data_IF_989660709066
#
_entry.id   IF_989660709066
#
_cell.length_a   1.000
_cell.length_b   1.000
_cell.length_c   1.000
_cell.angle_alpha   90.00
_cell.angle_beta   90.00
_cell.angle_gamma   90.00
#
_symmetry.space_group_name_H-M   'P 1'
#
loop_
_entity.id
_entity.type
_entity.pdbx_description
1 polymer ?
#
# COMPACT_ATOMS: atom_id res chain seq x y z
N UNK A 1 87.71 -24.52 10.66
CA UNK A 1 89.13 -23.80 9.89
C UNK A 1 88.67 -22.84 9.03
N UNK A 2 89.22 -21.95 9.09
CA UNK A 2 89.30 -20.75 7.79
C UNK A 2 88.54 -19.98 7.48
N UNK A 3 88.10 -18.43 7.50
CA UNK A 3 88.20 -17.26 7.97
C UNK A 3 88.46 -16.40 5.99
N UNK A 4 87.92 -15.59 6.19
CA UNK A 4 88.10 -14.38 5.20
C UNK A 4 87.16 -14.55 4.37
N UNK A 5 86.66 -12.84 3.92
CA UNK A 5 86.79 -11.61 4.19
C UNK A 5 86.08 -10.83 3.38
N UNK A 6 86.28 -9.72 4.26
CA UNK A 6 85.61 -7.78 3.91
C UNK A 6 85.45 -7.66 2.72
N UNK A 7 84.46 -7.30 2.02
CA UNK A 7 84.64 -5.69 1.03
C UNK A 7 83.28 -5.35 1.19
N UNK A 8 83.54 -3.83 1.60
CA UNK A 8 82.01 -3.00 1.77
C UNK A 8 82.12 -2.24 1.13
N UNK A 9 80.86 -2.00 0.11
CA UNK A 9 80.21 -0.83 -0.54
C UNK A 9 79.36 -0.51 0.25
N UNK A 10 79.80 1.25 0.55
CA UNK A 10 78.27 1.88 1.20
C UNK A 10 77.82 3.11 -0.21
N UNK A 11 76.35 2.38 -0.22
CA UNK A 11 75.55 3.21 -0.89
C UNK A 11 74.52 3.62 -0.57
N UNK A 12 74.96 5.23 -0.23
CA UNK A 12 73.99 5.91 0.25
C UNK A 12 72.36 6.30 -0.55
N UNK A 13 71.61 5.61 0.40
CA UNK A 13 69.75 6.11 -0.26
C UNK A 13 69.55 7.31 0.22
N UNK A 14 69.29 8.31 -0.52
CA UNK A 14 68.48 9.33 -0.74
C UNK A 14 66.81 9.18 0.18
N UNK A 15 66.88 9.06 0.83
CA UNK A 15 65.23 8.83 1.23
C UNK A 15 64.70 10.40 1.41
N UNK A 16 63.66 9.94 -0.45
CA UNK A 16 62.63 11.35 -0.43
C UNK A 16 61.30 11.26 0.44
N UNK A 17 61.11 12.27 1.33
CA UNK A 17 60.50 12.44 2.40
C UNK A 17 59.30 12.99 1.48
N UNK A 18 57.94 12.16 1.13
CA UNK A 18 56.96 12.28 0.71
C UNK A 18 55.76 13.09 1.68
N UNK A 19 55.63 13.91 1.27
CA UNK A 19 54.82 14.79 2.66
C UNK A 19 53.05 14.27 2.39
N UNK A 20 52.64 13.49 3.29
CA UNK A 20 51.54 12.90 3.48
C UNK A 20 50.67 14.13 3.66
N UNK A 21 50.00 14.99 2.76
CA UNK A 21 48.76 15.70 3.12
C UNK A 21 47.84 15.02 3.99
N UNK A 22 47.70 15.20 4.93
CA UNK A 22 46.67 14.81 5.72
C UNK A 22 45.17 15.22 5.18
N UNK A 23 44.58 14.44 4.78
CA UNK A 23 43.23 14.76 4.67
C UNK A 23 42.45 15.04 5.79
N UNK A 24 41.88 16.14 6.33
CA UNK A 24 41.21 16.34 7.74
C UNK A 24 39.93 15.72 7.14
N UNK A 25 39.38 14.75 8.12
CA UNK A 25 38.32 13.70 8.24
C UNK A 25 37.23 14.94 8.33
N UNK A 26 36.04 15.11 7.71
CA UNK A 26 35.14 15.85 8.03
C UNK A 26 34.80 16.31 9.25
N UNK A 27 34.65 16.83 9.64
CA UNK A 27 34.40 17.12 11.13
C UNK A 27 32.69 17.02 11.34
N UNK A 28 32.60 15.95 11.99
CA UNK A 28 31.54 15.78 12.69
C UNK A 28 30.17 16.69 12.85
N UNK A 29 29.38 16.73 11.94
CA UNK A 29 28.06 17.55 12.37
C UNK A 29 27.40 17.24 13.61
N UNK A 30 27.44 18.46 14.20
CA UNK A 30 26.99 18.25 15.77
C UNK A 30 25.02 18.14 15.22
N UNK A 31 24.94 16.69 16.03
CA UNK A 31 23.88 16.36 16.00
C UNK A 31 22.72 17.08 17.00
N UNK A 32 21.88 18.54 16.40
CA UNK A 32 21.51 19.08 17.32
C UNK A 32 20.39 18.26 18.06
N UNK A 33 19.96 18.82 19.03
CA UNK A 33 19.60 17.73 20.75
C UNK A 33 18.59 17.58 19.72
N UNK A 34 17.86 16.37 19.97
CA UNK A 34 16.16 16.37 19.16
C UNK A 34 15.59 16.90 20.44
N UNK A 35 15.03 18.31 20.44
CA UNK A 35 14.12 18.80 21.38
C UNK A 35 12.42 17.62 20.64
N UNK A 36 12.34 17.02 22.59
CA UNK A 36 11.07 16.26 22.12
C UNK A 36 10.09 16.76 21.82
N UNK A 37 9.18 16.52 20.95
CA UNK A 37 7.34 17.49 21.32
C UNK A 37 7.12 17.68 22.35
N UNK A 38 6.80 18.68 22.73
CA UNK A 38 6.14 19.03 24.16
C UNK A 38 4.56 18.66 24.33
N UNK A 39 4.37 18.01 22.99
CA UNK A 39 3.01 16.81 22.73
C UNK A 39 3.27 15.39 22.35
N UNK A 40 2.51 14.53 22.87
CA UNK A 40 2.49 13.19 22.24
C UNK A 40 2.33 12.97 21.01
N UNK A 41 2.61 12.86 19.82
CA UNK A 41 1.69 12.94 18.58
C UNK A 41 0.59 12.04 18.10
N UNK A 42 0.13 12.25 17.40
CA UNK A 42 -1.10 11.33 16.99
C UNK A 42 -0.24 10.37 15.65
N UNK A 43 -0.96 9.56 15.59
CA UNK A 43 -0.95 8.63 14.27
C UNK A 43 -2.11 8.28 13.26
N UNK A 44 -1.62 8.24 12.18
CA UNK A 44 -2.41 8.35 10.88
C UNK A 44 -1.48 7.03 10.28
N UNK A 45 -2.28 6.02 10.07
CA UNK A 45 -1.42 4.37 9.54
C UNK A 45 -2.79 4.09 8.36
N UNK A 46 -2.39 4.48 7.28
CA UNK A 46 -2.88 4.03 5.86
C UNK A 46 -2.48 3.46 5.40
N UNK A 47 -3.58 2.12 5.10
CA UNK A 47 -3.11 0.66 4.39
C UNK A 47 -3.87 0.67 3.24
N UNK A 48 -2.67 -0.08 1.98
CA UNK A 48 -3.30 -0.37 0.85
C UNK A 48 -3.58 -1.97 1.00
N UNK A 49 -4.02 -2.39 -0.23
CA UNK A 49 -4.04 -3.82 0.05
C UNK A 49 -3.63 -4.23 -1.74
N UNK A 50 -2.49 -4.71 -2.05
CA UNK A 50 -1.91 -5.16 -3.23
C UNK A 50 -1.77 -4.01 -3.99
N UNK A 51 -1.50 -2.98 -3.46
CA UNK A 51 -0.37 -2.07 -4.09
C UNK A 51 0.95 -2.05 -4.25
N UNK A 52 1.47 -2.05 -5.57
CA UNK A 52 2.77 -2.48 -6.48
C UNK A 52 3.40 -1.20 -5.85
N UNK A 53 4.91 -1.44 -5.51
CA UNK A 53 5.75 -0.18 -5.31
C UNK A 53 6.46 0.54 -6.49
N UNK A 54 5.99 -0.24 -8.10
CA UNK A 54 6.34 0.67 -9.29
C UNK A 54 5.10 1.20 -9.74
N UNK A 55 4.37 1.42 -9.05
CA UNK A 55 2.91 1.67 -9.37
C UNK A 55 2.87 3.02 -8.18
N UNK A 56 4.04 3.77 -7.79
CA UNK A 56 4.27 4.59 -6.82
C UNK A 56 5.27 5.60 -7.23
N UNK A 57 4.77 6.65 -7.96
CA UNK A 57 5.83 7.61 -8.54
C UNK A 57 6.92 8.18 -7.18
N UNK A 58 7.16 8.40 -6.72
CA UNK A 58 8.46 8.54 -5.28
C UNK A 58 9.23 7.23 -5.63
N UNK A 59 8.81 5.97 -6.30
CA UNK A 59 9.54 4.91 -5.89
C UNK A 59 9.90 4.44 -7.86
N UNK A 60 9.66 5.87 -8.35
CA UNK A 60 10.52 5.30 -9.66
C UNK A 60 9.26 4.95 -10.50
N UNK A 61 7.91 5.11 -10.69
CA UNK A 61 6.72 4.82 -11.33
C UNK A 61 6.95 4.56 -13.10
N UNK A 62 6.87 3.94 -13.91
CA UNK A 62 6.97 3.87 -15.36
C UNK A 62 5.78 4.02 -16.00
N UNK A 63 4.77 4.35 -15.21
CA UNK A 63 3.22 4.44 -14.93
C UNK A 63 3.08 6.00 -14.91
N UNK A 64 1.93 6.71 -16.21
CA UNK A 64 1.63 8.19 -15.89
C UNK A 64 2.12 8.81 -14.39
N UNK A 65 2.48 9.97 -14.45
CA UNK A 65 2.74 10.75 -13.88
C UNK A 65 1.85 11.38 -12.27
N UNK A 66 1.48 11.57 -13.11
CA UNK A 66 0.26 11.76 -11.97
C UNK A 66 -0.87 11.26 -11.21
N UNK A 67 -0.13 9.46 -11.53
CA UNK A 67 -0.89 8.31 -10.69
C UNK A 67 -1.30 8.53 -9.07
N UNK A 68 -0.12 9.10 -8.82
CA UNK A 68 0.19 9.30 -6.79
C UNK A 68 0.73 10.82 -6.62
N UNK A 69 0.24 11.35 -6.69
CA UNK A 69 0.80 13.06 -6.63
C UNK A 69 0.61 13.32 -4.99
N UNK A 70 -0.39 12.55 -4.26
CA UNK A 70 -0.58 12.83 -2.79
C UNK A 70 0.79 12.00 -1.97
N UNK A 71 1.05 10.75 -2.44
CA UNK A 71 1.84 9.52 -2.16
C UNK A 71 2.93 10.07 -2.07
N UNK A 72 3.12 10.91 -3.76
CA UNK A 72 4.77 11.26 -4.01
C UNK A 72 4.78 12.72 -2.96
N UNK A 73 4.09 13.78 -2.91
CA UNK A 73 3.99 14.24 -1.55
C UNK A 73 4.26 14.07 0.03
N UNK A 74 3.63 13.05 0.17
CA UNK A 74 4.01 12.53 1.73
C UNK A 74 5.44 11.97 1.81
N UNK A 75 6.40 10.98 0.60
CA UNK A 75 7.23 10.48 0.59
C UNK A 75 8.35 11.95 0.67
N UNK A 76 8.25 12.88 -0.12
CA UNK A 76 9.20 13.94 -0.26
C UNK A 76 9.39 15.09 0.94
N UNK A 77 8.33 15.23 2.04
CA UNK A 77 7.99 15.77 2.94
C UNK A 77 8.12 15.21 4.00
N UNK A 78 8.52 13.78 3.83
CA UNK A 78 8.78 12.81 5.00
C UNK A 78 10.14 11.86 4.45
N UNK A 79 10.21 10.68 5.45
CA UNK A 79 10.55 9.66 5.12
C UNK A 79 10.67 8.30 4.37
N UNK A 80 11.04 8.31 3.08
CA UNK A 80 11.27 7.01 1.87
C UNK A 80 11.96 5.77 2.43
N UNK A 81 11.35 4.41 2.96
CA UNK A 81 11.74 3.54 2.66
C UNK A 81 12.32 2.71 1.46
N UNK A 82 13.22 2.94 1.45
CA UNK A 82 14.18 2.26 -0.02
C UNK A 82 14.29 0.40 0.11
N UNK A 83 14.05 -0.18 1.78
CA UNK A 83 14.05 -1.01 1.56
C UNK A 83 13.42 -1.64 2.64
N UNK A 84 12.30 -2.17 2.30
CA UNK A 84 10.81 -2.14 3.28
C UNK A 84 10.57 -3.70 2.15
N UNK A 85 10.99 -4.71 3.31
CA UNK A 85 10.15 -6.18 3.07
C UNK A 85 9.20 -6.44 3.99
N UNK A 86 8.49 -7.55 3.25
CA UNK A 86 6.74 -8.15 3.55
C UNK A 86 7.09 -9.13 4.32
N UNK A 87 6.76 -9.77 5.61
CA UNK A 87 7.22 -10.82 6.42
C UNK A 87 6.60 -12.11 5.37
N UNK A 88 5.21 -12.16 5.31
CA UNK A 88 4.27 -12.60 4.43
C UNK A 88 3.21 -12.03 3.56
N UNK A 89 3.58 -12.60 2.30
CA UNK A 89 2.59 -11.41 1.12
C UNK A 89 1.04 -11.60 1.03
N UNK A 90 0.49 -11.76 2.17
CA UNK A 90 -0.58 -12.58 1.86
C UNK A 90 -1.48 -11.44 2.84
N UNK A 91 -3.08 -11.44 2.84
CA UNK A 91 -3.70 -10.36 3.45
C UNK A 91 -3.77 -10.39 4.89
N UNK A 92 -4.30 -11.63 5.62
CA UNK A 92 -4.55 -11.80 6.73
C UNK A 92 -3.17 -11.95 7.49
N UNK A 93 -2.00 -12.95 7.06
CA UNK A 93 -1.09 -13.01 7.88
C UNK A 93 -0.35 -11.55 7.74
N UNK A 94 -0.08 -10.50 6.35
CA UNK A 94 0.84 -9.34 6.71
C UNK A 94 -0.06 -8.55 7.60
N UNK A 95 -1.53 -8.31 7.73
CA UNK A 95 -2.01 -7.67 8.41
C UNK A 95 -1.61 -8.43 10.29
N UNK A 96 -1.97 -9.62 10.90
CA UNK A 96 -1.08 -9.81 11.61
C UNK A 96 0.44 -9.27 12.20
N UNK A 97 0.90 -9.44 11.20
CA UNK A 97 2.08 -9.06 11.15
C UNK A 97 2.42 -7.42 12.02
N UNK A 98 2.07 -7.08 10.99
CA UNK A 98 1.86 -5.54 11.10
C UNK A 98 1.38 -5.21 12.54
N UNK A 99 0.21 -5.90 12.92
CA UNK A 99 -0.46 -5.67 14.29
C UNK A 99 0.77 -6.05 15.38
N UNK A 100 1.09 -7.19 15.33
CA UNK A 100 1.54 -7.65 16.54
C UNK A 100 3.28 -7.74 16.38
N UNK A 101 3.78 -7.20 15.73
CA UNK A 101 5.30 -7.27 15.43
C UNK A 101 5.68 -8.89 15.53
N UNK A 102 4.96 -9.62 15.20
CA UNK A 102 5.54 -11.43 15.08
C UNK A 102 5.40 -11.97 13.97
N UNK A 103 6.79 -13.07 13.44
CA UNK A 103 6.47 -13.11 12.55
C UNK A 103 4.92 -14.16 12.51
N UNK A 104 4.39 -14.57 11.45
CA UNK A 104 3.41 -15.55 10.82
C UNK A 104 3.19 -17.12 11.74
N UNK A 105 4.46 -17.44 11.80
CA UNK A 105 4.87 -18.59 12.73
C UNK A 105 4.53 -19.00 14.26
N UNK A 106 4.74 -16.75 14.80
CA UNK A 106 4.53 -17.00 16.45
C UNK A 106 3.45 -16.22 16.62
N UNK A 107 2.67 -15.71 15.68
CA UNK A 107 1.10 -14.93 15.91
C UNK A 107 -0.06 -15.80 15.50
N UNK A 108 0.56 -17.22 14.84
CA UNK A 108 -0.55 -17.93 14.47
C UNK A 108 -1.44 -17.79 13.15
N UNK A 109 -0.80 -16.64 11.95
CA UNK A 109 -1.77 -16.67 10.56
C UNK A 109 -0.82 -17.08 9.98
N UNK A 110 -0.96 -18.22 9.56
CA UNK A 110 -0.22 -18.83 8.27
C UNK A 110 -0.58 -18.58 6.27
N UNK A 111 -1.51 -18.24 6.46
CA UNK A 111 -2.84 -18.14 5.47
C UNK A 111 -4.00 -17.46 5.73
N UNK A 112 -4.74 -17.13 4.92
CA UNK A 112 -5.83 -16.72 4.83
C UNK A 112 -6.84 -17.04 5.10
N UNK A 113 -6.82 -18.53 5.78
CA UNK A 113 -7.47 -19.71 6.54
C UNK A 113 -7.45 -19.33 8.04
N UNK A 114 -6.48 -18.91 8.44
CA UNK A 114 -6.79 -18.94 10.26
C UNK A 114 -7.33 -17.82 10.30
N UNK A 115 -7.75 -18.09 11.80
CA UNK A 115 -8.94 -16.77 12.56
C UNK A 115 -7.23 -16.23 13.61
N UNK A 116 -7.54 -14.98 13.51
CA UNK A 116 -6.46 -14.00 14.13
C UNK A 116 -7.21 -14.22 15.57
N UNK A 117 -5.51 -14.42 16.81
CA UNK A 117 -6.45 -14.47 18.01
C UNK A 117 -6.20 -12.90 18.50
N UNK A 118 -7.66 -12.61 18.97
CA UNK A 118 -7.41 -11.13 19.23
C UNK A 118 -6.92 -10.61 20.70
N UNK A 119 -6.72 -12.12 21.61
CA UNK A 119 -6.11 -11.91 22.63
C UNK A 119 -4.40 -11.48 22.90
N UNK A 120 -3.76 -11.58 21.63
CA UNK A 120 -2.87 -11.25 21.43
C UNK A 120 -2.33 -9.79 21.70
N UNK A 121 -1.03 -9.46 21.79
CA UNK A 121 -0.80 -8.53 22.26
C UNK A 121 -0.70 -7.57 20.84
N UNK A 122 -1.00 -6.60 20.89
CA UNK A 122 -0.72 -5.65 19.52
C UNK A 122 -0.79 -4.42 19.76
N UNK A 123 0.17 -3.46 18.55
CA UNK A 123 0.71 -2.23 18.97
C UNK A 123 -0.93 -1.25 19.38
N UNK A 124 -1.99 -1.47 18.57
CA UNK A 124 -3.07 -0.26 19.22
C UNK A 124 -3.67 -1.13 20.46
N UNK A 125 -3.64 -1.89 21.18
CA UNK A 125 -3.60 -1.90 22.65
C UNK A 125 -2.44 -1.28 23.29
N UNK A 126 -1.45 -1.61 22.72
CA UNK A 126 -0.27 -0.45 23.74
C UNK A 126 -0.48 0.65 23.68
N UNK A 127 -0.87 1.51 22.82
CA UNK A 127 -0.93 2.94 22.32
C UNK A 127 -2.36 3.02 23.23
N UNK A 128 -3.87 2.61 23.39
CA UNK A 128 -4.72 2.73 24.33
C UNK A 128 -4.61 2.54 25.43
N UNK A 129 -3.23 1.87 26.26
CA UNK A 129 -2.74 1.58 27.15
C UNK A 129 -1.93 2.84 28.00
N UNK A 130 -1.29 3.72 26.89
CA UNK A 130 -0.87 4.83 26.67
C UNK A 130 -2.17 5.98 26.64
N UNK A 131 -2.75 5.85 26.61
CA UNK A 131 -4.27 7.06 26.76
C UNK A 131 -4.38 7.37 25.06
N UNK A 132 -4.03 6.59 24.31
CA UNK A 132 -4.56 7.26 23.10
C UNK A 132 -6.27 6.64 22.60
N UNK A 133 -6.49 7.14 21.89
CA UNK A 133 -7.64 7.25 21.19
C UNK A 133 -7.87 5.98 20.30
N UNK A 134 -8.55 5.02 19.74
CA UNK A 134 -7.60 4.28 18.72
C UNK A 134 -8.98 3.83 17.88
N UNK A 135 -8.87 3.92 16.74
CA UNK A 135 -10.07 3.80 15.48
C UNK A 135 -9.53 3.18 14.47
N UNK A 136 -10.08 1.77 13.93
CA UNK A 136 -10.00 1.34 12.64
C UNK A 136 -11.36 1.67 11.45
N UNK A 137 -10.58 2.01 10.22
CA UNK A 137 -11.34 1.78 9.10
C UNK A 137 -11.60 1.28 8.14
N UNK A 138 -12.19 0.56 7.50
CA UNK A 138 -11.65 -0.24 6.49
C UNK A 138 -11.42 -1.86 6.23
N UNK A 139 -10.90 -2.65 5.75
CA UNK A 139 -10.53 -3.78 5.48
C UNK A 139 -9.80 -4.49 7.01
N UNK A 140 -10.24 -5.91 7.78
CA UNK A 140 -9.43 -6.02 8.71
C UNK A 140 -9.44 -7.61 7.82
N UNK A 141 -9.80 -8.47 7.55
CA UNK A 141 -9.72 -9.85 7.00
C UNK A 141 -9.02 -10.37 8.03
N UNK A 142 -8.99 -10.62 9.08
CA UNK A 142 -8.51 -11.62 10.25
C UNK A 142 -9.49 -12.45 10.89
N UNK A 143 -10.54 -12.61 10.40
CA UNK A 143 -12.01 -13.50 11.05
C UNK A 143 -12.08 -13.37 11.92
N UNK A 144 -11.47 -12.51 12.77
CA UNK A 144 -11.84 -12.18 13.89
C UNK A 144 -11.97 -10.68 14.28
N UNK A 145 -12.95 -9.85 15.26
CA UNK A 145 -13.09 -8.57 15.29
C UNK A 145 -12.23 -7.69 15.88
N UNK A 146 -12.19 -6.93 15.39
CA UNK A 146 -10.79 -6.16 16.03
C UNK A 146 -10.74 -5.82 17.48
N UNK A 147 -9.58 -5.80 17.84
CA UNK A 147 -9.35 -5.45 19.58
C UNK A 147 -8.14 -4.96 19.58
N UNK A 148 -8.75 -4.25 20.64
CA UNK A 148 -7.46 -2.84 21.01
C UNK A 148 -7.93 -1.47 20.43
N UNK A 149 -9.54 -1.17 19.59
CA UNK A 149 -9.62 -0.16 19.61
C UNK A 149 -10.82 0.23 20.43
N UNK A 150 -11.06 1.67 20.46
CA UNK A 150 -12.03 2.43 21.00
C UNK A 150 -13.53 2.51 19.96
N UNK A 151 -12.94 2.71 18.47
CA UNK A 151 -14.10 2.66 17.67
C UNK A 151 -13.64 2.11 16.50
N UNK A 152 -14.44 0.98 15.55
CA UNK A 152 -13.57 0.98 14.35
C UNK A 152 -15.62 0.41 13.31
N UNK A 153 -15.21 0.48 12.14
CA UNK A 153 -15.97 0.12 11.16
C UNK A 153 -15.41 -0.56 10.31
N UNK A 154 -15.29 -1.61 10.16
CA UNK A 154 -14.45 -2.75 8.85
C UNK A 154 -15.74 -3.37 7.91
N UNK A 155 -14.89 -3.14 6.78
CA UNK A 155 -15.62 -4.05 5.86
C UNK A 155 -15.75 -5.62 6.41
N UNK A 156 -16.70 -6.45 5.53
CA UNK A 156 -16.51 -7.78 6.00
C UNK A 156 -15.91 -8.37 5.10
N UNK A 157 -15.52 -9.47 5.27
CA UNK A 157 -14.41 -10.03 4.12
C UNK A 157 -13.37 -9.52 3.36
N UNK A 158 -13.35 -9.71 2.63
CA UNK A 158 -12.69 -8.75 1.69
C UNK A 158 -13.32 -7.21 1.20
N UNK A 159 -14.22 -7.24 1.35
CA UNK A 159 -15.47 -5.98 0.94
C UNK A 159 -15.55 -6.27 -0.87
N UNK A 160 -16.32 -5.36 -0.98
CA UNK A 160 -16.62 -4.96 -2.27
C UNK A 160 -16.04 -3.68 -2.51
N UNK A 161 -16.07 -3.21 -3.94
CA UNK A 161 -15.58 -1.81 -3.88
C UNK A 161 -16.69 -0.51 -4.21
N UNK A 162 -17.95 -0.97 -4.43
CA UNK A 162 -18.98 -0.61 -4.45
C UNK A 162 -20.10 -0.99 -3.15
N UNK A 163 -21.03 0.05 -2.56
CA UNK A 163 -21.95 0.03 -1.76
C UNK A 163 -21.37 -1.17 -0.74
N UNK A 164 -20.53 -0.97 0.24
CA UNK A 164 -20.07 -1.92 1.23
C UNK A 164 -20.94 -2.22 2.25
N UNK A 165 -21.27 -3.59 3.22
CA UNK A 165 -21.52 -3.52 3.58
C UNK A 165 -20.71 -4.01 4.76
N UNK A 166 -20.66 -2.65 6.06
CA UNK A 166 -19.49 -2.70 7.28
C UNK A 166 -20.17 -3.19 8.65
N UNK A 167 -18.73 -3.54 9.09
CA UNK A 167 -19.67 -4.33 10.68
C UNK A 167 -19.13 -3.06 11.73
N UNK A 168 -19.62 -2.35 12.75
CA UNK A 168 -19.14 -1.70 13.65
C UNK A 168 -19.66 -2.26 15.23
N UNK A 169 -19.15 -1.72 16.51
CA UNK A 169 -19.43 -2.13 17.95
C UNK A 169 -20.72 -1.48 18.13
N UNK A 170 -22.01 -2.69 18.23
CA UNK A 170 -23.24 -2.45 19.02
C UNK A 170 -23.37 -1.50 20.41
N UNK A 171 -24.25 -0.23 20.15
CA UNK A 171 -24.49 -0.09 21.29
C UNK A 171 -24.19 -0.65 22.76
N UNK A 172 -24.30 -0.16 23.83
CA UNK A 172 -24.75 -0.98 25.03
C UNK A 172 -24.00 -2.39 24.98
N UNK A 173 -22.66 -2.37 24.42
CA UNK A 173 -22.36 -3.70 24.58
C UNK A 173 -23.48 -5.27 23.94
N UNK A 174 -24.26 -4.45 23.20
CA UNK A 174 -25.20 -5.99 22.05
C UNK A 174 -24.45 -6.51 21.48
N UNK A 175 -23.12 -6.24 21.11
CA UNK A 175 -22.77 -7.28 20.22
C UNK A 175 -21.90 -5.96 19.25
N UNK A 176 -22.45 -6.63 17.93
CA UNK A 176 -22.08 -5.99 16.38
C UNK A 176 -23.25 -5.72 15.61
N UNK A 177 -23.21 -4.39 14.85
CA UNK A 177 -24.22 -4.23 14.28
C UNK A 177 -23.51 -4.02 12.50
N UNK A 178 -24.18 -4.17 11.84
CA UNK A 178 -23.86 -4.31 10.25
C UNK A 178 -24.81 -2.91 9.58
N UNK A 179 -24.10 -2.29 8.97
CA UNK A 179 -24.84 -1.25 7.80
C UNK A 179 -24.07 -1.34 6.79
N UNK A 180 -24.67 -0.89 5.49
CA UNK A 180 -25.07 -0.74 3.82
C UNK A 180 -24.13 0.65 3.96
N UNK A 181 -23.07 1.21 3.58
CA UNK A 181 -23.03 2.74 3.10
C UNK A 181 -22.97 2.36 1.10
N UNK A 182 -23.55 3.63 1.09
CA UNK A 182 -24.23 3.60 -0.31
C UNK A 182 -22.70 4.36 -0.58
N UNK A 183 -21.78 4.00 -2.23
CA UNK A 183 -20.80 4.95 -2.23
C UNK A 183 -19.76 3.51 -3.05
N UNK A 184 -18.64 4.48 -3.65
CA UNK A 184 -17.62 4.00 -3.83
C UNK A 184 -16.65 3.48 -2.33
N UNK A 185 -16.35 2.35 -2.12
CA UNK A 185 -15.60 1.98 -0.92
C UNK A 185 -14.42 2.56 -0.51
N UNK A 186 -13.55 2.87 -1.27
CA UNK A 186 -12.45 3.72 -1.26
C UNK A 186 -12.71 5.01 -0.13
N UNK A 187 -13.53 5.70 -1.18
CA UNK A 187 -14.19 7.27 -0.51
C UNK A 187 -14.77 6.86 0.97
N UNK A 188 -15.90 5.76 1.17
CA UNK A 188 -16.74 5.79 2.12
C UNK A 188 -16.05 5.38 3.34
N UNK A 189 -14.52 4.92 3.03
CA UNK A 189 -13.73 4.15 4.58
C UNK A 189 -12.95 5.45 4.76
N UNK A 190 -12.38 6.50 3.61
CA UNK A 190 -11.94 7.94 4.08
C UNK A 190 -13.01 8.53 4.70
N UNK A 191 -14.40 8.73 4.31
CA UNK A 191 -15.66 9.72 4.80
C UNK A 191 -15.44 8.92 6.19
N UNK A 192 -15.95 8.02 6.98
CA UNK A 192 -15.65 7.42 7.89
C UNK A 192 -14.68 7.97 8.84
N UNK A 193 -13.52 8.00 8.13
CA UNK A 193 -12.18 8.18 8.88
C UNK A 193 -12.11 9.96 9.26
N UNK A 194 -12.50 10.88 8.50
CA UNK A 194 -12.75 12.15 8.82
C UNK A 194 -13.56 12.47 9.17
N UNK A 195 -14.87 11.77 9.42
CA UNK A 195 -16.21 12.54 10.23
C UNK A 195 -15.43 11.65 12.17
N UNK A 196 -14.83 10.66 12.23
CA UNK A 196 -14.63 10.43 13.15
C UNK A 196 -13.23 11.30 13.73
N UNK A 197 -12.04 11.79 12.87
CA UNK A 197 -11.06 12.76 13.08
C UNK A 197 -11.85 14.37 13.69
N UNK A 198 -12.92 14.67 12.63
CA UNK A 198 -13.45 16.03 13.27
C UNK A 198 -13.99 15.30 14.63
N UNK A 199 -14.71 14.47 15.01
CA UNK A 199 -15.14 14.20 16.09
C UNK A 199 -14.09 14.12 17.58
N UNK A 200 -13.21 13.65 17.45
CA UNK A 200 -11.82 14.06 18.05
C UNK A 200 -11.00 14.72 18.29
N UNK A 201 -10.89 16.14 17.26
CA UNK A 201 -9.97 16.95 17.20
C UNK A 201 -9.26 17.63 18.12
N UNK A 202 -10.43 17.79 19.32
CA UNK A 202 -10.60 18.86 20.51
C UNK A 202 -9.96 18.48 21.51
N UNK A 203 -9.80 16.65 21.58
CA UNK A 203 -9.16 15.66 22.48
C UNK A 203 -8.03 16.37 23.27
N UNK A 204 -7.78 15.61 24.65
CA UNK A 204 -6.75 16.36 24.98
C UNK A 204 -5.66 14.86 24.78
N UNK A 205 -6.47 13.91 24.31
CA UNK A 205 -6.01 12.60 24.57
C UNK A 205 -4.91 12.57 22.89
N UNK A 206 -3.89 12.04 22.59
CA UNK A 206 -3.88 11.80 21.03
C UNK A 206 -4.28 11.07 20.44
N UNK A 207 -4.23 10.46 19.53
CA UNK A 207 -5.08 9.52 18.45
C UNK A 207 -4.62 8.54 17.86
N UNK A 208 -4.72 7.53 17.37
CA UNK A 208 -4.44 6.60 16.71
C UNK A 208 -5.16 5.87 15.75
N UNK A 209 -5.15 6.31 14.46
CA UNK A 209 -6.05 5.76 13.88
C UNK A 209 -5.80 5.00 12.76
N UNK A 210 -6.47 3.84 12.07
CA UNK A 210 -5.69 3.07 11.30
C UNK A 210 -7.00 3.12 9.89
N UNK A 211 -6.14 3.76 8.85
CA UNK A 211 -7.17 3.71 7.45
C UNK A 211 -7.00 2.22 6.71
N UNK A 212 -7.66 1.65 6.61
CA UNK A 212 -7.04 0.19 5.54
C UNK A 212 -7.51 0.23 4.94
N UNK A 213 -7.73 0.25 3.23
CA UNK A 213 -8.36 0.73 1.86
C UNK A 213 -8.25 -0.98 1.33
N UNK A 214 -8.95 -1.72 0.81
CA UNK A 214 -9.60 -2.73 -0.11
C UNK A 214 -8.64 -2.32 -1.02
N UNK A 215 -8.78 -0.97 -2.21
CA UNK A 215 -7.98 -1.15 -3.02
C UNK A 215 -6.53 -0.89 -3.49
N UNK A 216 -5.61 -1.16 -4.11
CA UNK A 216 -6.36 -1.50 -5.59
C UNK A 216 -6.37 -3.45 -5.35
N UNK A 217 -7.06 -4.01 -4.61
CA UNK A 217 -6.59 -5.66 -4.62
C UNK A 217 -7.90 -5.67 -5.66
N UNK A 218 -8.21 -6.90 -6.37
CA UNK A 218 -8.52 -7.42 -7.28
C UNK A 218 -10.18 -7.73 -6.76
N UNK A 219 -10.83 -7.13 -7.61
CA UNK A 219 -10.87 -7.17 -9.24
C UNK A 219 -11.11 -5.66 -9.47
N UNK A 220 -9.92 -4.80 -8.85
CA UNK A 220 -10.06 -3.56 -9.84
C UNK A 220 -11.21 -2.93 -10.26
N UNK A 221 -12.24 -2.52 -9.73
CA UNK A 221 -13.12 -2.20 -10.14
C UNK A 221 -13.34 -0.43 -9.68
N UNK A 222 -13.23 0.66 -10.78
CA UNK A 222 -12.68 1.92 -10.58
C UNK A 222 -13.71 2.78 -10.15
N UNK A 223 -13.40 4.45 -9.13
CA UNK A 223 -14.38 4.66 -8.93
C UNK A 223 -15.35 5.65 -10.45
N UNK A 224 -16.94 6.23 -10.05
CA UNK A 224 -17.08 6.29 -10.85
C UNK A 224 -16.82 7.56 -11.77
N UNK A 225 -15.89 8.18 -11.05
CA UNK A 225 -15.02 9.22 -11.59
C UNK A 225 -14.21 9.06 -12.77
N UNK A 226 -13.53 8.07 -12.54
CA UNK A 226 -12.38 7.31 -13.21
C UNK A 226 -12.81 6.55 -14.41
N UNK A 227 -13.89 6.10 -14.59
CA UNK A 227 -13.88 5.40 -15.01
C UNK A 227 -13.13 5.31 -16.98
N UNK A 228 -13.28 6.54 -17.22
CA UNK A 228 -12.77 6.95 -18.12
C UNK A 228 -11.48 7.25 -18.59
N UNK A 229 -10.49 7.21 -16.93
CA UNK A 229 -9.31 7.63 -16.91
C UNK A 229 -8.34 6.61 -18.08
N UNK A 230 -7.89 7.60 -18.68
CA UNK A 230 -6.20 6.61 -19.05
C UNK A 230 -6.91 5.69 -20.24
N UNK A 231 -7.99 6.09 -20.92
CA UNK A 231 -8.73 5.53 -21.78
C UNK A 231 -7.75 5.65 -23.37
N UNK A 232 -7.40 7.02 -23.52
CA UNK A 232 -6.63 7.47 -24.47
C UNK A 232 -5.19 7.29 -24.50
N UNK A 233 -4.67 6.56 -22.90
CA UNK A 233 -3.40 5.76 -22.61
C UNK A 233 -2.71 4.75 -22.87
N UNK A 234 -1.53 4.76 -23.85
CA UNK A 234 -1.56 3.36 -23.89
C UNK A 234 -0.33 3.16 -23.29
N UNK A 235 -0.75 1.96 -22.04
CA UNK A 235 0.12 1.81 -21.30
C UNK A 235 1.72 1.09 -21.69
N UNK A 236 2.85 1.38 -21.27
CA UNK A 236 3.91 1.06 -21.92
C UNK A 236 3.77 -0.74 -22.12
N UNK A 237 4.38 -1.98 -22.80
CA UNK A 237 4.83 -3.10 -21.99
C UNK A 237 5.86 -3.40 -21.58
N UNK A 238 6.16 -4.06 -20.62
CA UNK A 238 7.20 -4.74 -19.95
C UNK A 238 7.65 -5.76 -20.45
N UNK A 239 9.25 -5.73 -21.54
CA UNK A 239 9.98 -6.65 -21.97
C UNK A 239 9.67 -8.03 -21.64
N UNK A 240 9.03 -8.38 -20.37
CA UNK A 240 9.26 -9.61 -19.52
C UNK A 240 7.42 -10.06 -19.72
N UNK A 241 6.71 -9.24 -20.55
CA UNK A 241 5.15 -9.80 -20.32
C UNK A 241 5.24 -11.00 -21.32
N UNK A 242 5.97 -11.03 -21.98
CA UNK A 242 5.71 -12.77 -22.91
C UNK A 242 7.07 -13.69 -22.28
N UNK A 243 7.86 -13.28 -21.04
CA UNK A 243 8.94 -14.12 -20.48
C UNK A 243 8.21 -15.70 -20.36
N UNK A 244 8.82 -16.71 -21.18
CA UNK A 244 8.80 -18.07 -20.93
C UNK A 244 9.14 -18.94 -19.31
N UNK A 245 9.93 -17.75 -18.82
CA UNK A 245 10.52 -18.24 -17.27
C UNK A 245 11.71 -19.05 -17.40
N UNK A 246 12.05 -19.51 -18.10
CA UNK A 246 13.32 -20.57 -18.65
C UNK A 246 14.53 -20.09 -18.08
N UNK A 247 14.93 -18.97 -17.85
CA UNK A 247 16.02 -18.36 -16.83
C UNK A 247 15.72 -18.03 -15.37
N UNK A 248 14.46 -18.57 -15.06
CA UNK A 248 14.14 -18.44 -13.91
C UNK A 248 13.83 -20.02 -12.53
N UNK A 249 13.99 -19.42 -11.73
CA UNK A 249 13.71 -20.81 -10.02
C UNK A 249 12.61 -21.10 -10.45
N UNK A 250 12.66 -22.25 -10.22
CA UNK A 250 11.31 -23.14 -10.15
C UNK A 250 10.26 -22.65 -9.63
N UNK A 251 10.21 -22.08 -8.31
CA UNK A 251 9.05 -21.22 -7.92
C UNK A 251 8.33 -20.36 -9.12
N UNK A 252 9.23 -19.57 -9.64
CA UNK A 252 8.70 -18.66 -10.73
C UNK A 252 8.24 -19.41 -12.08
N UNK A 253 8.83 -20.63 -12.17
CA UNK A 253 8.47 -20.85 -13.70
C UNK A 253 6.91 -22.06 -13.57
N UNK A 254 6.65 -22.29 -12.19
CA UNK A 254 5.42 -22.93 -12.40
C UNK A 254 3.91 -22.21 -11.38
N UNK A 255 4.20 -21.15 -10.86
CA UNK A 255 3.98 -20.26 -10.16
C UNK A 255 2.15 -19.75 -11.93
N UNK A 256 1.16 -19.83 -11.34
CA UNK A 256 0.09 -19.99 -12.57
C UNK A 256 -0.48 -18.47 -12.49
N UNK A 257 -0.31 -16.93 -12.25
CA UNK A 257 -0.36 -15.93 -12.14
C UNK A 257 0.23 -15.25 -13.21
N UNK A 258 -0.52 -15.56 -14.22
CA UNK A 258 -0.10 -14.79 -16.03
C UNK A 258 -1.59 -14.08 -15.98
N UNK A 259 -1.24 -13.27 -16.91
CA UNK A 259 -2.29 -12.31 -18.03
C UNK A 259 -2.47 -13.07 -18.79
N UNK A 260 -2.26 -13.87 -19.66
CA UNK A 260 -2.86 -15.13 -20.62
C UNK A 260 -3.93 -15.53 -20.22
N UNK A 261 -4.17 -16.48 -18.71
CA UNK A 261 -4.39 -17.38 -18.12
C UNK A 261 -5.46 -17.18 -16.82
N UNK A 262 -4.71 -16.23 -16.29
CA UNK A 262 -5.37 -16.03 -15.06
C UNK A 262 -6.44 -15.27 -14.92
N UNK A 263 -6.21 -14.26 -15.75
CA UNK A 263 -7.35 -12.83 -16.05
C UNK A 263 -8.77 -14.11 -16.51
N UNK A 264 -10.19 -13.57 -15.49
CA UNK A 264 -11.24 -14.01 -16.02
C UNK A 264 -11.90 -12.82 -16.26
N UNK A 265 -13.45 -13.32 -17.27
CA UNK A 265 -14.23 -12.14 -17.82
C UNK A 265 -14.49 -11.50 -16.56
N UNK A 266 -14.50 -11.91 -15.33
CA UNK A 266 -14.84 -10.52 -14.19
C UNK A 266 -14.46 -9.85 -13.84
N UNK A 267 -12.59 -9.79 -13.68
CA UNK A 267 -11.51 -8.88 -13.81
C UNK A 267 -11.43 -7.77 -14.55
N UNK A 268 -12.09 -8.97 -16.78
CA UNK A 268 -11.72 -7.79 -17.59
C UNK A 268 -12.97 -6.98 -17.64
N UNK A 269 -13.92 -6.97 -16.65
CA UNK A 269 -15.38 -6.17 -16.51
C UNK A 269 -16.29 -7.06 -18.01
N UNK A 270 -15.70 -7.88 -18.59
CA UNK A 270 -16.36 -9.16 -19.37
C UNK A 270 -17.77 -9.50 -19.62
N UNK A 271 -18.11 -9.53 -17.87
CA UNK A 271 -19.16 -10.69 -17.31
C UNK A 271 -19.70 -8.96 -16.37
N UNK A 272 -20.95 -9.56 -15.91
CA UNK A 272 -21.21 -8.25 -15.20
C UNK A 272 -21.07 -8.48 -13.79
N UNK A 273 -20.78 -6.99 -13.26
CA UNK A 273 -20.46 -6.40 -11.85
C UNK A 273 -21.26 -6.15 -11.04
N UNK A 274 -21.45 -6.45 -10.27
CA UNK A 274 -22.52 -6.55 -8.86
C UNK A 274 -22.13 -5.89 -8.04
N UNK A 275 -23.43 -5.41 -7.11
CA UNK A 275 -23.88 -4.56 -6.30
C UNK A 275 -23.93 -2.31 -6.62
N UNK A 276 -23.92 -2.46 -7.41
CA UNK A 276 -24.12 -1.39 -8.44
C UNK A 276 -25.47 -1.04 -8.11
N UNK A 277 -26.01 0.11 -7.42
CA UNK A 277 -27.43 0.99 -7.28
C UNK A 277 -27.46 1.38 -8.79
N UNK A 278 -28.83 2.36 -9.62
CA UNK A 278 -29.21 2.04 -10.70
C UNK A 278 -28.11 3.12 -11.51
N UNK A 279 -28.13 4.36 -10.63
CA UNK A 279 -27.23 5.34 -11.18
C UNK A 279 -25.48 4.92 -11.77
N UNK A 280 -25.09 4.09 -10.66
CA UNK A 280 -23.66 3.61 -10.60
C UNK A 280 -23.65 2.54 -11.70
N UNK A 281 -24.67 1.72 -11.94
CA UNK A 281 -24.75 0.90 -12.86
C UNK A 281 -24.87 1.36 -14.30
N UNK A 282 -25.66 2.57 -14.63
CA UNK A 282 -25.89 3.82 -15.91
C UNK A 282 -24.46 4.06 -16.31
N UNK A 283 -23.74 4.53 -15.35
CA UNK A 283 -22.03 4.71 -15.41
C UNK A 283 -21.45 4.21 -15.73
N UNK A 284 -21.14 2.87 -14.84
CA UNK A 284 -20.64 1.89 -15.68
C UNK A 284 -20.94 1.49 -16.84
N UNK A 285 -22.07 0.95 -17.45
CA UNK A 285 -22.53 0.34 -18.94
C UNK A 285 -21.94 1.37 -19.71
N UNK A 286 -22.56 2.91 -19.42
CA UNK A 286 -22.07 3.61 -20.78
C UNK A 286 -20.49 3.63 -21.14
N UNK A 287 -19.73 3.01 -19.84
CA UNK A 287 -18.19 3.09 -20.26
C UNK A 287 -17.72 1.78 -20.70
N UNK A 288 -18.20 0.76 -20.04
CA UNK A 288 -17.74 -0.50 -19.82
C UNK A 288 -18.22 -1.15 -21.53
N UNK A 289 -19.11 -1.09 -21.74
CA UNK A 289 -20.52 -1.49 -22.97
C UNK A 289 -19.83 -1.44 -24.01
N UNK A 290 -19.21 -0.21 -24.53
CA UNK A 290 -18.80 0.12 -25.68
C UNK A 290 -17.40 -0.62 -26.21
N UNK A 291 -16.82 -0.49 -24.64
CA UNK A 291 -15.43 -1.35 -25.16
C UNK A 291 -15.68 -2.62 -25.13
N UNK A 292 -16.51 -3.48 -24.36
CA UNK A 292 -16.49 -4.99 -24.72
C UNK A 292 -17.62 -5.37 -25.79
N UNK A 293 -18.05 -4.34 -26.37
CA UNK A 293 -18.58 -4.88 -27.93
C UNK A 293 -17.29 -4.68 -28.72
N UNK A 294 -16.47 -3.62 -29.00
CA UNK A 294 -15.70 -3.61 -29.42
C UNK A 294 -14.30 -4.47 -28.96
N UNK A 295 -13.80 -5.04 -28.29
CA UNK A 295 -13.42 -6.03 -27.89
C UNK A 295 -14.09 -7.38 -28.70
N UNK A 296 -15.53 -7.35 -28.51
CA UNK A 296 -15.80 -8.89 -29.20
C UNK A 296 -16.19 -8.59 -30.43
N UNK A 297 -16.52 -7.67 -31.10
CA UNK A 297 -16.48 -7.81 -32.57
C UNK A 297 -14.70 -7.77 -32.92
N UNK A 298 -13.93 -7.58 -32.50
CA UNK A 298 -12.41 -7.59 -32.69
C UNK A 298 -11.34 -9.21 -32.56
N UNK A 299 -12.21 -9.74 -31.39
CA UNK A 299 -11.30 -10.82 -30.54
C UNK A 299 -11.15 -12.09 -31.75
N UNK A 300 -11.87 -12.51 -32.42
CA UNK A 300 -11.85 -13.42 -33.55
C UNK A 300 -11.23 -13.50 -34.70
N UNK A 301 -10.63 -12.27 -34.74
CA UNK A 301 -9.10 -11.91 -35.69
C UNK A 301 -8.08 -11.47 -35.19
N UNK A 302 -8.09 -11.27 -33.70
CA UNK A 302 -6.68 -10.87 -32.91
C UNK A 302 -5.95 -12.36 -32.87
N UNK A 303 -4.10 -12.40 -32.86
CA UNK A 303 -4.01 -13.42 -32.53
C UNK A 303 -3.78 -13.62 -30.84
N UNK A 304 -3.23 -14.90 -30.52
CA UNK A 304 -2.96 -14.91 -29.12
C UNK A 304 -2.68 -14.15 -28.49
N UNK A 305 -1.35 -12.99 -28.81
CA UNK A 305 -0.33 -11.90 -28.45
C UNK A 305 -1.15 -11.32 -28.32
N UNK A 306 -1.75 -10.51 -29.57
CA UNK A 306 -2.81 -9.09 -29.09
C UNK A 306 -3.82 -9.11 -28.21
N UNK A 307 -4.49 -10.57 -28.15
CA UNK A 307 -5.49 -10.74 -26.64
C UNK A 307 -4.61 -10.64 -25.65
N UNK A 308 -3.19 -11.28 -24.99
CA UNK A 308 -2.63 -11.39 -24.04
C UNK A 308 -2.32 -9.28 -23.87
N UNK A 309 -1.82 -8.51 -24.95
CA UNK A 309 -1.55 -6.89 -25.02
C UNK A 309 -3.02 -6.63 -24.75
N UNK A 310 -3.95 -7.30 -25.07
CA UNK A 310 -5.51 -6.37 -24.61
C UNK A 310 -5.86 -6.56 -23.20
N UNK A 311 -5.95 -7.48 -23.16
CA UNK A 311 -5.85 -7.94 -21.64
C UNK A 311 -5.10 -7.04 -20.60
N UNK A 312 -3.09 -7.02 -21.07
CA UNK A 312 -2.93 -5.88 -20.15
C UNK A 312 -3.42 -4.53 -19.99
N UNK A 313 -3.68 -4.03 -21.16
CA UNK A 313 -4.11 -2.95 -21.33
C UNK A 313 -5.54 -2.59 -20.14
N UNK A 314 -6.22 -3.43 -20.42
CA UNK A 314 -7.45 -3.55 -19.41
C UNK A 314 -7.27 -3.48 -18.63
N UNK A 315 -6.34 -4.83 -18.08
CA UNK A 315 -6.48 -4.72 -16.27
C UNK A 315 -5.48 -4.17 -15.88
N UNK A 316 -4.40 -3.31 -16.80
CA UNK A 316 -3.64 -2.26 -15.88
C UNK A 316 -4.27 -0.66 -15.71
N UNK A 317 -5.07 -0.47 -17.09
CA UNK A 317 -5.86 1.00 -16.69
C UNK A 317 -6.60 0.68 -15.53
N UNK A 318 -7.63 -0.41 -15.22
CA UNK A 318 -8.36 -0.44 -13.83
C UNK A 318 -7.58 -0.54 -12.53
N UNK A 319 -6.70 -1.22 -12.90
CA UNK A 319 -5.58 -1.07 -11.36
C UNK A 319 -5.26 0.10 -11.28
N UNK A 320 -4.56 0.73 -12.54
CA UNK A 320 -4.32 2.22 -11.88
C UNK A 320 -5.62 3.06 -11.93
N UNK A 321 -6.35 3.08 -12.29
CA UNK A 321 -7.62 3.97 -11.85
C UNK A 321 -8.43 3.62 -10.31
N UNK A 322 -8.02 2.30 -9.84
CA UNK A 322 -8.23 1.72 -8.47
C UNK A 322 -7.39 2.77 -7.54
N UNK A 323 -5.93 3.04 -7.72
CA UNK A 323 -4.99 3.54 -7.38
C UNK A 323 -5.21 5.20 -7.64
N UNK A 324 -5.89 5.60 -8.10
CA UNK A 324 -6.09 6.99 -8.55
C UNK A 324 -6.69 7.24 -7.11
N UNK A 325 -8.13 6.48 -6.95
CA UNK A 325 -8.58 6.74 -6.27
C UNK A 325 -8.16 6.75 -4.56
N UNK A 326 -7.16 5.81 -4.24
CA UNK A 326 -6.56 5.47 -3.00
C UNK A 326 -5.93 6.77 -2.51
N UNK A 327 -5.17 7.20 -3.99
CA UNK A 327 -3.99 8.82 -3.94
C UNK A 327 -5.11 9.61 -3.56
N UNK A 328 -6.66 10.19 -4.29
CA UNK A 328 -7.07 11.41 -3.74
C UNK A 328 -7.30 11.05 -2.32
N UNK A 329 -7.63 10.03 -2.30
CA UNK A 329 -8.40 9.95 -0.83
C UNK A 329 -6.79 10.33 0.30
N UNK A 330 -5.65 9.71 0.17
CA UNK A 330 -5.04 9.80 0.92
C UNK A 330 -4.64 11.18 0.69
N UNK A 331 -4.75 12.32 -0.28
CA UNK A 331 -4.62 13.52 -0.32
C UNK A 331 -6.35 14.40 0.59
N UNK A 332 -6.84 13.95 0.45
CA UNK A 332 -8.35 14.56 1.40
C UNK A 332 -7.85 14.27 2.96
N UNK A 333 -7.41 12.74 3.31
CA UNK A 333 -6.87 12.67 4.53
C UNK A 333 -5.79 13.89 5.40
N UNK A 334 -4.47 14.00 4.54
CA UNK A 334 -3.64 14.95 4.28
C UNK A 334 -3.96 16.29 4.51
N UNK A 335 -4.92 17.08 3.55
CA UNK A 335 -5.63 17.97 3.67
C UNK A 335 -6.60 18.40 4.61
N UNK A 336 -6.80 17.70 5.29
CA UNK A 336 -7.70 17.32 6.30
C UNK A 336 -7.35 17.55 7.89
N UNK A 337 -5.98 16.69 7.99
CA UNK A 337 -5.29 17.24 9.00
C UNK A 337 -4.88 18.89 8.52
N UNK A 338 -4.36 19.22 7.85
CA UNK A 338 -4.16 20.64 7.73
C UNK A 338 -4.57 21.54 8.06
N UNK A 339 -6.23 21.34 7.85
CA UNK A 339 -7.51 22.22 8.61
C UNK A 339 -7.61 22.59 9.42
N UNK A 340 -7.29 21.02 10.04
CA UNK A 340 -7.38 20.70 12.00
C UNK A 340 -6.17 21.32 12.58
N UNK A 341 -5.25 22.23 12.04
CA UNK A 341 -4.01 22.29 12.78
C UNK A 341 -3.22 21.30 13.34
N UNK A 342 -3.63 19.80 12.68
CA UNK A 342 -2.86 18.92 13.09
C UNK A 342 -1.99 18.11 12.56
N UNK A 343 -1.31 18.51 11.42
CA UNK A 343 -0.28 18.11 10.22
C UNK A 343 0.72 17.89 11.03
N UNK A 344 1.38 19.12 12.26
CA UNK A 344 2.71 19.39 12.40
C UNK A 344 2.40 18.28 14.03
N UNK A 345 1.65 17.95 14.56
CA UNK A 345 1.51 17.05 15.83
C UNK A 345 1.03 15.37 15.35
N UNK A 346 1.07 15.16 14.02
CA UNK A 346 0.24 13.34 13.33
C UNK A 346 1.76 13.16 12.55
N UNK A 347 2.05 11.80 13.01
CA UNK A 347 2.61 10.87 12.41
C UNK A 347 2.07 10.72 11.34
N UNK A 348 2.15 10.64 10.05
CA UNK A 348 1.35 9.86 9.12
C UNK A 348 2.14 8.41 8.20
N UNK A 349 1.73 7.09 8.43
CA UNK A 349 2.66 5.88 8.07
C UNK A 349 1.79 4.98 7.04
#
# INVERSE_FOLDING_TARGET
>A
MRSRGLCGVSTLLLLSLLGCTGTALPKKEAILPITRPSKTPNILFIFTDDHASHAIGAYGSRFPEDITPNLDRLASEGMRFSRCAVTNSICAPSRAVILTGKHSHLNGVLTNAERFDGAQMTFPKLLKEEGYRTALFGKWHLKSEPTGFDHYERLIGQGPYYNPKMRFPAENDAGFADRIHEGYTTDVITDLALEWLEGVQDADAPFMMMVQHKAPHRHWQPAPRHLGLYDDVEIAEPDNLFDNYSTRTTAARIQDMEIATTLTPHDLKLSPQGRFNATQLAAWDSVYQPKNAAFDASRGQMSEAEIVQWKYQRYLKDYLRCIKAVDENVGRMLESLESLDLDRETIVI
#
